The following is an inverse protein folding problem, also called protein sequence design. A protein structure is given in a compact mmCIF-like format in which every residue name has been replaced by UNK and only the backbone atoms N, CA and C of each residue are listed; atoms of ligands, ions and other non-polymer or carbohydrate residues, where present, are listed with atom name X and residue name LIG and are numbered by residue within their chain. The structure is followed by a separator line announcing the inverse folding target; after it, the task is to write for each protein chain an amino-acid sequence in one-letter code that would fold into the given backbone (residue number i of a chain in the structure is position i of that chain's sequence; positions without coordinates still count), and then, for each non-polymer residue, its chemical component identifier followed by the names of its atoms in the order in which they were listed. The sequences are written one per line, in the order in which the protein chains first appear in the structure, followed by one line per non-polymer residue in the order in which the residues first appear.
data_IF_129595660859
#
_entry.id   IF_129595660859
#
_cell.length_a   1.000
_cell.length_b   1.000
_cell.length_c   1.000
_cell.angle_alpha   90.00
_cell.angle_beta   90.00
_cell.angle_gamma   90.00
#
_symmetry.space_group_name_H-M   'P 1'
#
loop_
_entity.id
_entity.type
_entity.pdbx_description
1 polymer ?
#
# COMPACT_ATOMS: atom_id res chain seq x y z
N UNK A 1 -5.14 -26.15 -10.85
CA UNK A 1 -6.76 -26.92 -9.83
C UNK A 1 -7.93 -26.40 -11.03
N UNK A 2 -8.84 -26.62 -11.26
CA UNK A 2 -9.70 -26.23 -11.39
C UNK A 2 -10.98 -26.34 -10.36
N UNK A 3 -10.88 -24.73 -10.09
CA UNK A 3 -12.31 -24.35 -8.75
C UNK A 3 -13.60 -25.09 -9.39
N UNK A 4 -14.34 -25.81 -8.36
CA UNK A 4 -15.67 -26.40 -8.77
C UNK A 4 -16.73 -25.37 -8.89
N UNK A 5 -17.63 -26.07 -9.53
CA UNK A 5 -18.88 -24.76 -9.65
C UNK A 5 -19.49 -24.02 -8.53
N UNK A 6 -19.48 -24.93 -7.39
CA UNK A 6 -19.94 -25.04 -6.53
C UNK A 6 -19.07 -23.64 -5.57
N UNK A 7 -17.74 -24.22 -5.46
CA UNK A 7 -16.99 -22.95 -4.29
C UNK A 7 -16.88 -21.63 -5.06
N UNK A 8 -16.91 -21.70 -6.83
CA UNK A 8 -16.83 -20.52 -7.79
C UNK A 8 -18.18 -19.46 -7.03
N UNK A 9 -19.28 -20.40 -7.23
CA UNK A 9 -20.59 -19.40 -6.55
C UNK A 9 -20.78 -18.87 -5.26
N UNK A 10 -19.73 -19.80 -4.44
CA UNK A 10 -19.65 -19.12 -2.96
C UNK A 10 -18.59 -18.05 -2.73
N UNK A 11 -17.73 -18.04 -3.30
CA UNK A 11 -16.82 -16.77 -3.76
C UNK A 11 -17.26 -15.65 -4.46
N UNK A 12 -18.14 -15.76 -5.01
CA UNK A 12 -19.09 -14.74 -6.20
C UNK A 12 -20.00 -14.39 -4.99
N UNK A 13 -21.00 -14.96 -4.03
CA UNK A 13 -21.70 -15.04 -3.02
C UNK A 13 -21.40 -13.79 -2.20
N UNK A 14 -20.49 -14.32 -1.68
CA UNK A 14 -19.60 -13.86 -0.74
C UNK A 14 -18.43 -12.27 -1.42
N UNK A 15 -18.02 -12.77 -1.95
CA UNK A 15 -17.83 -11.14 -2.98
C UNK A 15 -18.56 -10.07 -3.47
N UNK A 16 -20.14 -10.70 -3.93
CA UNK A 16 -21.15 -9.40 -3.73
C UNK A 16 -21.89 -8.95 -2.53
N UNK A 17 -21.36 -9.84 -1.56
CA UNK A 17 -22.10 -9.58 -0.09
C UNK A 17 -20.85 -8.37 0.16
N UNK A 18 -19.82 -8.69 0.05
CA UNK A 18 -18.54 -7.31 0.11
C UNK A 18 -18.85 -6.32 -0.33
N UNK A 19 -19.08 -6.33 -1.56
CA UNK A 19 -19.65 -5.29 -2.58
C UNK A 19 -20.12 -4.57 -2.56
N UNK A 20 -21.34 -5.05 -1.47
CA UNK A 20 -22.89 -4.18 -1.18
C UNK A 20 -22.44 -3.37 -0.03
N UNK A 21 -21.47 -4.15 1.26
CA UNK A 21 -21.49 -4.10 2.50
C UNK A 21 -19.92 -3.15 2.71
N UNK A 22 -19.27 -2.72 1.55
CA UNK A 22 -18.15 -1.96 1.10
C UNK A 22 -18.42 -0.38 0.78
N UNK A 23 -19.45 -0.38 0.34
CA UNK A 23 -20.10 1.22 0.47
C UNK A 23 -19.86 1.68 1.60
N UNK A 24 -17.82 1.66 1.43
CA UNK A 24 -17.39 2.49 2.47
C UNK A 24 -17.88 3.74 3.40
N UNK A 25 -18.24 3.03 4.49
CA UNK A 25 -19.35 3.95 5.57
C UNK A 25 -18.62 4.50 6.23
N UNK A 26 -17.31 5.18 6.00
CA UNK A 26 -16.54 5.95 6.99
C UNK A 26 -15.48 6.80 6.11
N UNK A 27 -15.39 7.83 6.80
CA UNK A 27 -14.03 8.80 6.46
C UNK A 27 -13.04 8.39 7.13
N UNK A 28 -12.00 7.74 6.32
CA UNK A 28 -10.34 7.92 6.67
C UNK A 28 -10.13 9.09 7.23
N UNK A 29 -9.06 8.58 8.39
CA UNK A 29 -8.28 9.61 8.61
C UNK A 29 -7.15 9.41 7.87
N UNK A 30 -6.53 10.72 7.37
CA UNK A 30 -5.25 11.67 6.72
C UNK A 30 -5.19 12.37 7.61
N UNK A 31 -3.26 11.87 7.88
CA UNK A 31 -2.75 13.20 8.79
C UNK A 31 -1.56 13.26 8.02
N UNK A 32 -1.31 14.93 7.73
CA UNK A 32 0.24 15.48 7.54
C UNK A 32 0.67 15.79 8.50
N UNK A 33 1.76 15.43 8.83
CA UNK A 33 2.96 15.37 9.31
C UNK A 33 4.03 16.41 8.81
N UNK A 34 4.56 17.13 9.26
CA UNK A 34 5.69 17.75 8.85
C UNK A 34 7.29 17.11 9.01
N UNK A 35 7.74 17.26 7.75
CA UNK A 35 9.26 16.38 8.31
C UNK A 35 10.36 17.62 7.31
N UNK A 36 11.58 17.41 8.13
CA UNK A 36 12.79 18.38 7.79
C UNK A 36 12.76 18.73 6.45
N UNK A 37 12.65 17.57 5.50
CA UNK A 37 12.87 17.01 4.02
C UNK A 37 11.12 17.32 3.47
N UNK A 38 9.89 18.11 4.17
CA UNK A 38 8.59 17.92 3.39
C UNK A 38 7.62 17.73 4.24
N UNK A 39 6.82 16.88 3.71
CA UNK A 39 5.50 16.71 4.26
C UNK A 39 5.21 14.96 4.63
N UNK A 40 4.74 14.08 5.20
CA UNK A 40 4.03 12.89 5.53
C UNK A 40 3.00 12.63 5.46
N UNK A 41 2.63 12.00 4.33
CA UNK A 41 1.32 11.45 4.69
C UNK A 41 1.23 10.41 5.71
N UNK A 42 0.40 10.27 6.09
CA UNK A 42 -0.07 9.08 7.28
C UNK A 42 -1.31 8.44 7.10
N UNK A 43 -1.72 7.63 6.36
CA UNK A 43 -2.65 6.63 5.85
C UNK A 43 -3.31 5.59 6.41
N UNK A 44 -2.28 5.43 7.71
CA UNK A 44 -2.46 4.35 8.78
C UNK A 44 -3.78 3.40 8.87
N UNK A 45 -4.84 4.80 9.09
CA UNK A 45 -6.57 4.08 9.17
C UNK A 45 -7.20 3.47 8.27
N UNK A 46 -6.33 3.63 6.58
CA UNK A 46 -7.38 3.19 5.51
C UNK A 46 -6.49 1.94 5.61
N UNK A 47 -4.68 1.52 6.24
CA UNK A 47 -4.62 0.26 5.96
C UNK A 47 -4.83 -0.65 6.83
N UNK A 48 -4.63 0.02 7.94
CA UNK A 48 -6.34 -1.31 9.62
C UNK A 48 -6.68 -1.51 8.76
N UNK A 49 -8.22 -0.69 8.13
CA UNK A 49 -9.38 -0.91 7.28
C UNK A 49 -9.29 -2.18 6.42
N UNK A 50 -8.12 -2.05 5.41
CA UNK A 50 -7.63 -3.22 4.54
C UNK A 50 -7.34 -4.18 5.02
N UNK A 51 -6.61 -3.75 5.81
CA UNK A 51 -6.03 -5.65 6.75
C UNK A 51 -7.53 -6.48 7.89
N UNK A 52 -8.24 -5.01 8.52
CA UNK A 52 -9.66 -5.90 8.91
C UNK A 52 -10.09 -6.86 8.16
N UNK A 53 -9.94 -6.07 6.63
CA UNK A 53 -11.37 -6.93 5.82
C UNK A 53 -10.97 -7.74 5.50
N UNK A 54 -9.28 -7.91 4.84
CA UNK A 54 -8.77 -8.99 4.86
C UNK A 54 -8.89 -10.50 5.58
N UNK A 55 -9.00 -9.99 6.75
CA UNK A 55 -8.83 -11.25 8.05
C UNK A 55 -10.50 -11.78 8.08
N UNK A 56 -11.19 -10.55 7.64
CA UNK A 56 -12.76 -10.96 7.94
C UNK A 56 -13.00 -11.74 6.73
N UNK A 57 -12.56 -11.64 5.17
CA UNK A 57 -12.64 -11.94 3.74
C UNK A 57 -11.71 -13.74 3.98
N UNK A 58 -11.04 -13.78 4.88
CA UNK A 58 -10.44 -14.68 5.38
C UNK A 58 -10.85 -15.72 6.31
N UNK A 59 -11.74 -15.26 7.29
CA UNK A 59 -12.40 -15.87 7.67
C UNK A 59 -13.83 -16.44 7.38
N UNK A 60 -13.87 -15.62 6.50
CA UNK A 60 -15.47 -16.36 5.66
C UNK A 60 -15.52 -17.43 4.41
N UNK A 61 -13.87 -17.51 3.67
CA UNK A 61 -13.48 -18.09 3.16
C UNK A 61 -11.87 -18.61 2.91
N UNK A 62 -11.43 -19.11 3.72
CA UNK A 62 -9.71 -19.13 4.04
C UNK A 62 -8.97 -19.86 2.94
N UNK A 63 -9.62 -21.09 1.79
CA UNK A 63 -9.21 -21.09 1.12
C UNK A 63 -9.42 -20.70 0.29
N UNK A 64 -10.32 -19.84 -0.81
CA UNK A 64 -10.24 -18.75 -1.51
C UNK A 64 -9.03 -17.44 -1.74
N UNK A 65 -8.67 -17.28 -0.65
CA UNK A 65 -8.23 -15.96 0.28
C UNK A 65 -6.56 -16.44 0.27
N UNK A 66 -6.47 -17.93 1.09
CA UNK A 66 -4.88 -18.46 1.15
C UNK A 66 -4.79 -19.04 -0.04
N UNK A 67 -5.39 -19.22 -1.51
CA UNK A 67 -4.84 -19.57 -2.58
C UNK A 67 -4.26 -18.28 -3.20
N UNK A 68 -5.41 -17.26 -3.29
CA UNK A 68 -4.79 -16.02 -3.71
C UNK A 68 -3.36 -15.04 -3.04
N UNK A 69 -3.38 -15.05 -1.79
CA UNK A 69 -2.32 -14.68 -1.28
C UNK A 69 -0.78 -15.23 -1.09
N UNK A 70 -1.19 -17.02 -1.14
CA UNK A 70 -0.13 -18.30 -1.81
C UNK A 70 0.38 -17.50 -3.59
N UNK A 71 -0.41 -17.36 -4.50
CA UNK A 71 -0.37 -17.54 -5.49
C UNK A 71 0.31 -16.13 -5.77
N UNK A 72 0.04 -14.90 -5.09
CA UNK A 72 1.08 -13.39 -4.59
C UNK A 72 2.68 -13.65 -4.57
N UNK A 73 2.70 -14.56 -3.19
CA UNK A 73 3.63 -15.18 -2.48
C UNK A 73 4.73 -15.96 -3.81
N UNK A 74 4.41 -16.46 -4.51
CA UNK A 74 4.94 -17.42 -5.31
C UNK A 74 5.33 -16.60 -6.72
N UNK A 75 4.57 -15.65 -7.43
CA UNK A 75 4.75 -14.65 -8.28
C UNK A 75 6.26 -13.33 -8.02
N UNK A 76 6.02 -13.66 -6.98
CA UNK A 76 6.99 -12.86 -5.61
C UNK A 76 8.36 -13.70 -5.97
N UNK A 77 8.07 -14.59 -6.00
CA UNK A 77 9.71 -15.55 -6.11
C UNK A 77 10.22 -15.81 -7.15
N UNK A 78 8.80 -15.79 -8.19
CA UNK A 78 9.24 -15.99 -9.71
C UNK A 78 9.93 -14.72 -10.11
N UNK A 79 9.50 -13.38 -9.58
CA UNK A 79 9.97 -12.45 -10.20
C UNK A 79 11.28 -11.65 -9.53
N UNK A 80 11.88 -12.34 -8.06
CA UNK A 80 12.88 -12.51 -7.70
C UNK A 80 14.06 -13.82 -8.98
N UNK A 81 13.06 -14.57 -8.99
CA UNK A 81 14.18 -14.84 -9.76
C UNK A 81 14.61 -14.79 -11.57
N UNK A 82 13.50 -14.26 -12.23
CA UNK A 82 13.43 -13.41 -13.28
C UNK A 82 14.55 -12.38 -13.60
N UNK A 83 14.90 -11.45 -12.29
CA UNK A 83 15.71 -10.43 -12.23
C UNK A 83 17.26 -10.72 -12.04
N UNK A 84 17.51 -12.09 -11.86
CA UNK A 84 18.38 -12.56 -11.76
C UNK A 84 19.30 -13.27 -12.96
N UNK A 85 17.69 -13.51 -13.86
CA UNK A 85 18.33 -14.06 -15.88
C UNK A 85 18.08 -13.02 -16.72
N UNK A 86 18.07 -11.53 -16.40
CA UNK A 86 17.77 -10.63 -17.30
C UNK A 86 16.07 -10.29 -17.74
N UNK A 87 15.62 -11.27 -17.22
CA UNK A 87 13.77 -11.44 -17.30
C UNK A 87 12.89 -10.54 -18.07
N UNK A 88 11.90 -10.72 -18.72
CA UNK A 88 10.87 -9.50 -19.19
C UNK A 88 10.07 -8.77 -18.14
N UNK A 89 10.12 -9.03 -16.59
CA UNK A 89 9.27 -8.79 -15.51
C UNK A 89 8.12 -9.27 -15.28
N UNK A 90 7.47 -10.10 -16.12
CA UNK A 90 6.35 -10.35 -15.96
C UNK A 90 5.76 -11.10 -14.98
N UNK A 91 6.47 -11.74 -14.29
CA UNK A 91 6.05 -12.17 -12.98
C UNK A 91 6.33 -10.91 -11.91
N UNK A 92 6.25 -9.85 -12.02
CA UNK A 92 6.39 -8.82 -11.53
C UNK A 92 5.42 -8.33 -11.59
N UNK A 93 4.80 -8.04 -12.65
CA UNK A 93 3.66 -7.32 -12.95
C UNK A 93 2.17 -8.03 -12.75
N UNK A 94 2.22 -9.10 -13.14
CA UNK A 94 1.21 -10.13 -12.79
C UNK A 94 1.05 -10.28 -10.77
N UNK A 95 2.16 -10.04 -10.42
CA UNK A 95 2.43 -10.08 -9.18
C UNK A 95 1.18 -9.06 -8.75
N UNK A 96 2.03 -7.01 -9.24
CA UNK A 96 1.01 -6.18 -8.97
C UNK A 96 -0.08 -6.35 -9.46
N UNK A 97 -0.66 -6.87 -10.43
CA UNK A 97 -1.95 -6.53 -10.49
C UNK A 97 -2.87 -7.50 -10.04
N UNK A 98 -2.39 -8.52 -9.56
CA UNK A 98 -2.77 -9.43 -8.78
C UNK A 98 -3.29 -8.81 -7.13
N UNK A 99 -2.16 -8.46 -6.55
CA UNK A 99 -2.22 -7.33 -5.19
C UNK A 99 -3.23 -6.02 -5.69
N UNK A 100 -3.71 -5.39 -6.74
CA UNK A 100 -4.13 -4.24 -7.20
C UNK A 100 -5.53 -5.17 -6.86
N UNK A 101 -5.82 -6.15 -7.71
CA UNK A 101 -7.39 -6.69 -7.78
C UNK A 101 -7.34 -6.88 -6.10
N UNK A 102 -6.93 -7.70 -5.25
CA UNK A 102 -7.09 -8.07 -4.11
C UNK A 102 -7.85 -6.45 -3.39
N UNK A 103 -6.88 -5.59 -3.48
CA UNK A 103 -6.81 -4.60 -2.55
C UNK A 103 -8.47 -3.27 -3.42
N UNK A 104 -8.79 -3.50 -4.48
CA UNK A 104 -10.18 -3.05 -4.81
C UNK A 104 -10.66 -3.83 -4.65
N UNK A 105 -10.54 -5.35 -4.37
CA UNK A 105 -12.29 -6.05 -4.06
C UNK A 105 -12.18 -6.32 -2.13
N UNK A 106 -11.37 -5.85 -1.61
CA UNK A 106 -11.14 -4.98 -0.45
C UNK A 106 -11.65 -3.62 0.16
N UNK A 107 -12.07 -3.24 -0.71
CA UNK A 107 -12.75 -1.37 -1.07
C UNK A 107 -12.36 -0.56 -1.40
N UNK A 108 -10.76 -0.67 -2.22
CA UNK A 108 -9.78 0.12 -2.62
C UNK A 108 -8.81 0.66 -1.52
N UNK A 109 -7.72 0.96 -1.96
CA UNK A 109 -6.91 1.64 -1.32
C UNK A 109 -6.96 3.37 -1.74
N UNK A 110 -8.18 3.60 -2.88
CA UNK A 110 -8.30 5.10 -3.43
C UNK A 110 -8.67 6.02 -2.47
N UNK A 111 -7.84 7.26 -2.53
CA UNK A 111 -8.70 7.97 -1.54
C UNK A 111 -9.22 9.19 -2.42
N UNK A 112 -10.46 9.48 -2.42
CA UNK A 112 -11.13 9.91 -2.89
C UNK A 112 -11.33 11.66 -2.70
N UNK A 113 -10.58 12.38 -3.20
CA UNK A 113 -10.83 13.95 -2.57
C UNK A 113 -11.91 14.74 -3.46
N UNK A 114 -12.67 15.15 -2.74
CA UNK A 114 -13.33 16.32 -3.47
C UNK A 114 -13.60 17.88 -2.92
N UNK A 115 -13.64 18.71 -3.73
CA UNK A 115 -14.04 20.09 -3.55
C UNK A 115 -13.32 21.01 -2.16
N UNK A 116 -13.54 21.15 -0.80
CA UNK A 116 -12.92 22.12 -0.15
C UNK A 116 -11.73 20.84 0.30
N UNK A 117 -11.84 19.64 0.55
CA UNK A 117 -11.04 18.70 0.78
C UNK A 117 -9.69 18.49 0.19
N UNK A 118 -9.77 18.52 -0.66
CA UNK A 118 -8.67 18.43 -2.11
C UNK A 118 -7.81 19.72 -1.45
N UNK A 119 -8.43 20.88 -1.82
CA UNK A 119 -7.56 22.34 -1.44
C UNK A 119 -7.27 22.11 0.02
N UNK A 120 -7.68 21.94 1.02
CA UNK A 120 -7.37 21.99 2.45
C UNK A 120 -5.73 20.82 2.75
N UNK A 121 -6.13 19.52 1.97
CA UNK A 121 -4.76 19.46 1.95
C UNK A 121 -3.71 19.34 1.22
N UNK A 122 -3.93 19.91 -0.19
CA UNK A 122 -3.32 20.30 -1.12
C UNK A 122 -2.31 21.84 -0.08
N UNK A 123 -3.05 22.67 0.32
CA UNK A 123 -2.57 23.57 1.39
C UNK A 123 -1.48 23.20 2.51
N UNK A 124 -1.89 22.85 3.13
CA UNK A 124 -1.17 21.25 4.21
C UNK A 124 -0.40 20.83 3.78
N UNK A 125 0.01 20.29 2.27
CA UNK A 125 1.35 19.69 1.76
C UNK A 125 2.28 20.50 1.27
N UNK A 126 1.69 21.68 0.94
CA UNK A 126 2.18 23.07 0.47
C UNK A 126 2.90 23.96 1.62
N UNK A 127 2.39 24.29 2.80
CA UNK A 127 2.53 24.71 3.84
C UNK A 127 4.08 23.80 4.75
N UNK A 128 3.79 22.87 4.58
CA UNK A 128 5.30 21.61 5.07
C UNK A 128 6.11 21.44 3.86
N UNK A 129 5.91 21.63 2.81
CA UNK A 129 7.40 21.49 1.81
C UNK A 129 8.28 22.96 1.03
N UNK A 130 7.58 23.98 1.99
CA UNK A 130 7.80 25.46 1.52
C UNK A 130 8.94 26.48 2.27
N UNK A 131 9.35 25.08 3.55
CA UNK A 131 10.42 25.77 4.33
C UNK A 131 11.90 24.83 3.88
N UNK A 132 12.78 25.53 3.04
CA UNK A 132 13.97 25.12 2.83
C UNK A 132 14.33 24.65 4.14
N UNK A 133 14.33 22.96 3.93
CA UNK A 133 15.44 22.51 5.20
C UNK A 133 16.31 23.33 5.36
N UNK A 134 17.01 23.74 6.45
CA UNK A 134 18.06 24.25 6.76
C UNK A 134 18.95 23.13 6.64
N UNK A 135 19.55 22.93 6.04
CA UNK A 135 20.34 21.68 5.94
C UNK A 135 21.77 21.98 6.67
N UNK A 136 21.37 21.45 8.14
CA UNK A 136 22.26 21.53 9.28
C UNK A 136 23.40 20.99 8.94
N UNK A 137 24.64 21.88 7.92
CA UNK A 137 25.81 21.50 7.49
C UNK A 137 26.35 20.90 8.84
N UNK A 138 26.64 19.32 9.44
CA UNK A 138 27.61 19.12 10.08
C UNK A 138 28.88 19.31 9.50
N UNK A 139 29.72 19.81 10.21
CA UNK A 139 31.22 20.27 9.73
C UNK A 139 31.90 19.24 9.30
N UNK A 140 31.78 18.90 7.72
CA UNK A 140 33.16 18.51 7.86
C UNK A 140 34.92 18.74 8.28
N UNK A 141 35.01 18.91 9.03
CA UNK A 141 36.73 18.93 9.24
C UNK A 141 36.74 18.78 10.84
N UNK A 142 37.57 17.41 10.97
CA UNK A 142 39.16 17.26 11.02
C UNK A 142 40.34 16.57 10.59
N UNK A 143 40.55 17.17 9.38
CA UNK A 143 41.97 17.04 8.83
C UNK A 143 42.25 18.46 9.00
N UNK A 144 43.91 18.60 9.71
CA UNK A 144 44.86 18.18 10.03
C UNK A 144 45.26 19.10 10.91
N UNK A 145 46.10 18.51 12.11
CA UNK A 145 47.21 19.46 12.70
C UNK A 145 47.53 18.81 14.25
N UNK A 146 48.61 17.78 14.37
CA UNK A 146 49.35 18.39 15.84
C UNK A 146 49.77 16.89 15.25
N UNK A 147 51.44 16.76 15.11
CA UNK A 147 51.89 15.80 15.77
C UNK A 147 52.67 16.63 17.17
N UNK A 148 53.74 15.49 17.89
CA UNK A 148 54.50 15.31 19.20
C UNK A 148 53.66 15.07 20.44
N UNK A 149 53.97 14.00 20.71
CA UNK A 149 55.68 13.70 21.33
C UNK A 149 55.59 11.92 21.46
#
# INVERSE_FOLDING_TARGET
MSLTPHTWVRYLAAKLRYRWRAMVPDAFRVYVRRTPVGAELDVSDLVEMLVRQLAENYADDPAAVGDELTRIAELGSAAASERHLDGAGHAEHERDRLVEQLVEDMGSARIRLVGPTAVRLGVLIAAYCTEPSTVVEIPRQRRAGGAIA
#
